data_IF_372008993803
#
_entry.id   IF_372008993803
#
_cell.length_a   1.000
_cell.length_b   1.000
_cell.length_c   1.000
_cell.angle_alpha   90.00
_cell.angle_beta   90.00
_cell.angle_gamma   90.00
#
_symmetry.space_group_name_H-M   'P 1'
#
loop_
_entity.id
_entity.type
_entity.pdbx_description
1 polymer ?
#
# COMPACT_ATOMS: atom_id res chain seq x y z
N UNK A 1 -53.43 -29.89 25.06
CA UNK A 1 -53.11 -28.94 24.12
C UNK A 1 -51.55 -29.82 23.42
N UNK A 2 -52.22 -30.07 22.05
CA UNK A 2 -51.28 -30.27 21.71
C UNK A 2 -50.61 -29.08 20.46
N UNK A 3 -48.86 -28.94 20.52
CA UNK A 3 -48.15 -27.91 19.98
C UNK A 3 -48.33 -28.24 18.63
N UNK A 4 -48.02 -27.72 17.53
CA UNK A 4 -48.03 -27.70 16.14
C UNK A 4 -46.71 -28.02 15.52
N UNK A 5 -46.23 -28.85 14.68
CA UNK A 5 -44.43 -28.81 14.33
C UNK A 5 -44.64 -28.10 13.61
N UNK A 6 -43.23 -27.53 14.61
CA UNK A 6 -42.46 -26.40 13.95
C UNK A 6 -42.15 -26.72 12.18
N UNK A 7 -41.96 -25.84 11.09
CA UNK A 7 -41.43 -25.86 9.85
C UNK A 7 -40.40 -26.34 9.92
N UNK A 8 -39.91 -27.32 9.51
CA UNK A 8 -38.42 -27.64 9.31
C UNK A 8 -37.72 -26.76 8.25
N UNK A 9 -36.90 -25.80 9.36
CA UNK A 9 -35.80 -24.80 8.26
C UNK A 9 -35.31 -25.37 7.24
N UNK A 10 -35.89 -24.86 5.68
CA UNK A 10 -34.98 -25.01 4.66
C UNK A 10 -33.58 -24.85 4.49
N UNK A 11 -33.00 -25.78 4.96
CA UNK A 11 -31.13 -25.43 4.78
C UNK A 11 -30.98 -25.96 3.43
N UNK A 12 -31.29 -24.75 2.18
CA UNK A 12 -30.76 -24.50 1.71
C UNK A 12 -29.55 -23.68 1.36
N UNK A 13 -28.64 -25.01 1.77
CA UNK A 13 -26.99 -24.26 1.38
C UNK A 13 -26.91 -24.59 -0.17
N UNK A 14 -26.86 -23.43 -0.44
CA UNK A 14 -26.56 -23.14 -2.24
C UNK A 14 -25.18 -23.64 -2.46
N UNK A 15 -25.43 -24.93 -2.30
CA UNK A 15 -23.53 -25.86 -2.90
C UNK A 15 -23.25 -24.98 -4.11
N UNK A 16 -22.51 -23.75 -4.12
CA UNK A 16 -21.91 -23.73 -5.40
C UNK A 16 -20.94 -24.65 -5.29
N UNK A 17 -21.26 -25.66 -6.55
CA UNK A 17 -20.41 -26.13 -6.95
C UNK A 17 -19.27 -25.64 -8.23
N UNK A 18 -17.87 -24.82 -7.01
CA UNK A 18 -16.98 -24.58 -7.96
C UNK A 18 -16.04 -25.79 -8.40
N UNK A 19 -16.11 -25.82 -9.80
CA UNK A 19 -15.20 -26.63 -10.12
C UNK A 19 -13.74 -26.23 -10.05
N UNK A 20 -13.21 -27.42 -9.35
CA UNK A 20 -11.72 -26.90 -8.72
C UNK A 20 -10.91 -26.61 -9.67
N UNK A 21 -10.50 -25.19 -10.00
CA UNK A 21 -9.34 -24.23 -10.70
C UNK A 21 -7.86 -25.81 -10.57
N UNK A 22 -7.49 -26.06 -11.59
CA UNK A 22 -5.87 -26.98 -11.28
C UNK A 22 -4.76 -25.58 -10.79
N UNK A 23 -3.82 -25.98 -10.16
CA UNK A 23 -2.96 -25.78 -9.26
C UNK A 23 -2.20 -25.34 -10.82
N UNK A 24 -1.76 -25.94 -11.40
CA UNK A 24 -0.72 -25.21 -12.60
C UNK A 24 -1.59 -24.12 -13.29
N UNK A 25 -2.64 -24.12 -13.60
CA UNK A 25 -3.62 -22.66 -13.80
C UNK A 25 -3.18 -21.41 -13.15
N UNK A 26 -3.01 -21.75 -11.64
CA UNK A 26 -3.07 -20.73 -10.73
C UNK A 26 -1.55 -20.29 -10.78
N UNK A 27 -0.69 -21.11 -10.65
CA UNK A 27 0.99 -20.84 -10.86
C UNK A 27 1.33 -19.84 -12.58
N UNK A 28 0.70 -20.32 -13.47
CA UNK A 28 1.19 -20.03 -14.47
C UNK A 28 0.43 -18.30 -14.83
N UNK A 29 -0.40 -18.28 -14.20
CA UNK A 29 -1.18 -17.06 -13.96
C UNK A 29 -0.38 -15.75 -13.13
N UNK A 30 -0.28 -16.66 -12.28
CA UNK A 30 1.27 -15.96 -11.10
C UNK A 30 2.53 -15.41 -11.45
N UNK A 31 2.89 -16.46 -12.12
CA UNK A 31 4.35 -16.52 -12.85
C UNK A 31 4.21 -15.16 -13.99
N UNK A 32 3.07 -15.22 -14.40
CA UNK A 32 2.87 -13.88 -15.79
C UNK A 32 2.95 -12.68 -14.76
N UNK A 33 1.48 -12.37 -13.66
CA UNK A 33 1.78 -11.42 -13.33
C UNK A 33 3.03 -10.99 -12.36
N UNK A 34 3.95 -11.57 -11.86
CA UNK A 34 5.46 -11.45 -11.21
C UNK A 34 5.93 -11.03 -12.13
N UNK A 35 6.19 -11.59 -13.54
CA UNK A 35 6.99 -11.53 -14.80
C UNK A 35 6.73 -9.63 -14.98
N UNK A 36 5.48 -10.01 -14.94
CA UNK A 36 5.04 -8.40 -15.83
C UNK A 36 5.30 -7.23 -14.58
N UNK A 37 5.14 -7.54 -13.23
CA UNK A 37 5.44 -6.43 -12.22
C UNK A 37 7.35 -6.54 -12.09
N UNK A 38 7.85 -7.36 -12.10
CA UNK A 38 9.32 -7.27 -12.34
C UNK A 38 9.84 -6.16 -13.43
N UNK A 39 9.51 -6.55 -14.82
CA UNK A 39 9.43 -5.49 -15.50
C UNK A 39 9.11 -3.97 -15.52
N UNK A 40 7.69 -4.08 -14.47
CA UNK A 40 7.54 -2.84 -14.81
C UNK A 40 7.52 -1.68 -13.27
N UNK A 41 8.30 -2.62 -12.30
CA UNK A 41 8.23 -1.99 -11.43
C UNK A 41 10.18 -1.95 -10.32
N UNK A 42 10.83 -2.78 -11.79
CA UNK A 42 11.69 -3.83 -11.44
C UNK A 42 12.30 -3.50 -9.89
N UNK A 43 13.62 -3.54 -9.22
CA UNK A 43 14.24 -4.04 -8.24
C UNK A 43 14.90 -2.95 -7.35
N UNK A 44 14.74 -3.04 -5.78
CA UNK A 44 15.56 -2.40 -4.88
C UNK A 44 16.88 -2.84 -4.69
N UNK A 45 17.83 -2.37 -4.84
CA UNK A 45 19.19 -2.92 -4.77
C UNK A 45 19.01 -2.68 -3.15
N UNK A 46 20.35 -3.65 -2.54
CA UNK A 46 20.89 -3.40 -1.31
C UNK A 46 21.86 -2.49 -1.07
N UNK A 47 22.80 -2.00 -2.49
CA UNK A 47 23.64 -1.10 -2.83
C UNK A 47 24.99 -1.95 -2.07
N UNK A 48 25.12 -3.15 -2.24
CA UNK A 48 26.17 -4.04 -1.79
C UNK A 48 26.18 -4.86 -3.52
N UNK A 49 27.36 -5.07 -4.00
CA UNK A 49 27.36 -5.65 -5.23
C UNK A 49 27.25 -6.88 -5.50
N UNK A 50 28.14 -7.52 -4.14
CA UNK A 50 28.12 -8.74 -3.76
C UNK A 50 27.02 -9.66 -3.69
N UNK A 51 25.64 -8.55 -3.02
CA UNK A 51 24.85 -9.01 -3.00
C UNK A 51 23.84 -9.44 -3.85
N UNK A 52 23.92 -7.69 -4.42
CA UNK A 52 22.91 -7.60 -5.24
C UNK A 52 23.30 -8.10 -6.86
N UNK A 53 24.37 -8.84 -7.12
CA UNK A 53 24.91 -9.45 -8.26
C UNK A 53 25.11 -10.80 -8.16
N UNK A 54 25.83 -11.15 -7.18
CA UNK A 54 26.34 -12.33 -7.01
C UNK A 54 25.46 -13.52 -6.23
N UNK A 55 24.74 -12.84 -5.48
CA UNK A 55 23.78 -13.34 -4.38
C UNK A 55 22.49 -13.39 -5.08
N UNK A 56 21.41 -12.52 -5.45
CA UNK A 56 20.29 -11.42 -5.37
C UNK A 56 20.18 -11.87 -6.91
N UNK A 57 21.23 -12.25 -7.98
CA UNK A 57 21.55 -13.14 -9.15
C UNK A 57 20.29 -12.08 -10.44
N UNK A 58 20.60 -10.87 -10.15
CA UNK A 58 19.99 -9.71 -11.00
C UNK A 58 19.08 -8.41 -10.75
N UNK A 59 19.88 -8.18 -9.60
CA UNK A 59 19.65 -6.63 -9.06
C UNK A 59 19.10 -6.46 -7.81
N UNK A 60 19.09 -7.29 -6.95
CA UNK A 60 18.34 -6.88 -5.53
C UNK A 60 16.93 -7.58 -5.39
N UNK A 61 16.17 -6.89 -4.75
CA UNK A 61 14.56 -7.61 -4.44
C UNK A 61 13.79 -7.32 -5.45
N UNK A 62 13.06 -8.15 -5.94
CA UNK A 62 12.04 -7.56 -6.56
C UNK A 62 10.72 -6.90 -6.26
N UNK A 63 9.87 -5.96 -6.45
CA UNK A 63 9.25 -5.35 -6.42
C UNK A 63 8.31 -5.74 -6.55
N UNK A 64 6.53 -5.81 -5.86
CA UNK A 64 5.76 -6.65 -6.07
C UNK A 64 5.79 -8.04 -5.63
N UNK A 65 6.67 -8.45 -5.13
CA UNK A 65 7.28 -9.86 -4.51
C UNK A 65 7.46 -9.29 -2.42
N UNK A 66 7.05 -10.49 -2.21
CA UNK A 66 7.37 -10.41 -0.57
C UNK A 66 8.48 -11.57 -0.59
N UNK A 67 9.64 -11.20 0.03
CA UNK A 67 10.74 -11.43 0.21
C UNK A 67 11.20 -12.04 2.03
N UNK A 68 11.12 -12.99 2.23
CA UNK A 68 11.31 -13.31 3.89
C UNK A 68 12.83 -13.63 3.81
N UNK A 69 13.55 -12.83 4.69
CA UNK A 69 14.90 -13.03 5.20
C UNK A 69 15.07 -13.43 6.66
N UNK A 70 15.62 -14.67 6.58
CA UNK A 70 16.10 -15.10 7.79
C UNK A 70 17.34 -15.28 8.36
N UNK A 71 18.21 -14.69 9.22
CA UNK A 71 19.35 -14.90 9.46
C UNK A 71 19.92 -15.44 10.90
N UNK A 72 20.85 -15.83 11.24
CA UNK A 72 21.42 -16.49 12.62
C UNK A 72 21.35 -15.20 13.53
N UNK A 73 21.62 -13.92 12.97
CA UNK A 73 22.08 -12.79 13.58
C UNK A 73 20.38 -11.78 13.21
N UNK A 74 19.71 -11.38 13.94
CA UNK A 74 18.36 -10.83 14.11
C UNK A 74 19.13 -9.17 13.24
N UNK A 75 20.04 -8.89 13.56
CA UNK A 75 20.75 -7.67 13.86
C UNK A 75 20.85 -7.67 12.16
N UNK A 76 21.44 -8.86 11.32
CA UNK A 76 21.88 -9.11 10.18
C UNK A 76 20.29 -8.33 9.33
N UNK A 77 19.80 -9.23 9.82
CA UNK A 77 18.06 -9.42 8.70
C UNK A 77 17.57 -7.81 8.57
N UNK A 78 17.48 -6.96 10.04
CA UNK A 78 17.44 -5.44 10.00
C UNK A 78 18.35 -4.58 9.65
N UNK A 79 18.96 -5.06 9.37
CA UNK A 79 20.42 -4.32 8.90
C UNK A 79 20.34 -4.51 7.05
N UNK A 80 20.12 -5.36 6.56
CA UNK A 80 20.08 -5.65 5.03
C UNK A 80 18.66 -4.68 4.47
N UNK A 81 17.47 -5.12 5.37
CA UNK A 81 16.21 -4.44 4.94
C UNK A 81 16.50 -2.74 5.50
N UNK A 82 17.22 -2.11 6.19
CA UNK A 82 17.12 -0.88 6.20
C UNK A 82 18.15 -0.34 5.25
N UNK A 83 19.03 -0.71 4.91
CA UNK A 83 20.15 -0.67 3.96
C UNK A 83 19.46 -0.74 2.49
N UNK A 84 18.71 -1.47 2.02
CA UNK A 84 18.06 -1.75 0.75
C UNK A 84 17.19 -0.58 0.72
N UNK A 85 16.52 -0.13 1.74
CA UNK A 85 15.52 1.03 1.80
C UNK A 85 16.07 2.30 1.91
N UNK A 86 17.30 2.75 2.59
CA UNK A 86 18.08 3.59 2.39
C UNK A 86 18.73 3.71 1.01
N UNK A 87 19.47 2.89 0.31
CA UNK A 87 19.60 2.84 -1.52
C UNK A 87 18.86 3.11 -2.17
N UNK A 88 17.60 2.43 -1.68
CA UNK A 88 16.19 2.57 -2.82
C UNK A 88 15.24 4.69 -2.93
N UNK A 89 15.55 5.20 -1.20
CA UNK A 89 15.67 6.31 -1.10
C UNK A 89 16.48 7.53 -1.65
N UNK A 90 17.98 6.82 -1.28
CA UNK A 90 18.90 7.74 -2.02
C UNK A 90 18.91 8.25 -3.20
N UNK A 91 18.64 6.88 -4.11
CA UNK A 91 18.30 6.67 -5.34
C UNK A 91 17.30 7.32 -5.92
N UNK A 92 16.15 7.46 -5.20
CA UNK A 92 14.65 7.81 -6.06
C UNK A 92 14.25 7.12 -6.46
N UNK A 93 14.30 6.19 -6.29
CA UNK A 93 13.44 4.76 -7.23
C UNK A 93 12.26 4.35 -6.33
N UNK A 94 12.08 5.08 -5.11
CA UNK A 94 10.65 4.66 -3.87
C UNK A 94 10.68 6.41 -4.06
N UNK A 95 9.63 6.33 -3.48
CA UNK A 95 8.91 8.05 -2.81
C UNK A 95 8.83 7.46 -1.66
N UNK A 96 8.19 6.39 -1.02
CA UNK A 96 7.79 6.25 0.15
C UNK A 96 8.17 5.01 0.41
N UNK A 97 8.67 4.68 1.52
CA UNK A 97 8.57 3.27 2.85
C UNK A 97 8.31 3.41 3.78
N UNK A 98 7.57 2.25 4.52
CA UNK A 98 6.83 1.84 6.17
C UNK A 98 7.91 1.37 6.57
N UNK A 99 8.03 1.23 7.48
CA UNK A 99 8.72 0.22 8.37
C UNK A 99 7.94 0.13 9.27
N UNK A 100 7.84 -1.66 9.99
CA UNK A 100 6.72 -2.17 10.67
C UNK A 100 8.07 -2.98 11.30
N UNK A 101 7.69 -2.68 12.74
CA UNK A 101 8.92 -3.44 13.86
C UNK A 101 8.74 -3.12 15.34
N UNK A 102 8.69 -4.38 15.89
CA UNK A 102 8.38 -4.51 17.42
C UNK A 102 9.39 -3.91 18.30
N UNK A 103 10.61 -3.54 17.91
CA UNK A 103 11.71 -2.54 18.20
C UNK A 103 11.40 -1.10 19.03
N UNK A 104 11.96 -0.63 19.99
CA UNK A 104 12.11 0.77 20.03
C UNK A 104 11.89 2.04 18.83
N UNK A 105 11.10 2.83 18.65
CA UNK A 105 11.65 3.58 17.54
C UNK A 105 12.61 4.24 17.69
N UNK A 106 13.15 4.70 18.66
CA UNK A 106 14.53 5.77 18.64
C UNK A 106 15.99 4.60 18.31
N UNK A 107 15.47 3.41 18.40
CA UNK A 107 16.61 2.72 18.21
C UNK A 107 16.75 2.19 16.54
N UNK A 108 15.50 2.16 16.18
CA UNK A 108 14.92 2.08 14.81
C UNK A 108 15.89 3.41 13.79
N UNK A 109 15.12 4.21 13.96
CA UNK A 109 15.61 5.76 13.69
C UNK A 109 16.78 6.25 13.47
N UNK A 110 17.77 5.68 14.73
CA UNK A 110 19.08 5.98 14.23
C UNK A 110 19.84 4.98 13.57
N UNK A 111 19.35 3.49 13.53
CA UNK A 111 19.79 2.81 12.50
C UNK A 111 19.49 2.78 10.96
N UNK A 112 18.27 3.75 10.88
CA UNK A 112 17.66 3.97 9.36
C UNK A 112 18.10 5.32 9.13
N UNK A 113 18.45 6.38 10.30
CA UNK A 113 19.31 7.20 9.96
C UNK A 113 21.27 7.31 9.67
N UNK A 114 21.64 6.08 10.18
CA UNK A 114 23.08 5.77 9.51
C UNK A 114 23.30 5.14 9.12
N UNK A 115 22.19 4.56 8.71
CA UNK A 115 22.02 3.65 7.00
C UNK A 115 21.93 4.61 5.79
N UNK A 116 21.29 5.50 6.04
CA UNK A 116 21.06 6.46 5.10
C UNK A 116 22.11 7.67 4.89
N UNK A 117 23.14 7.67 6.24
CA UNK A 117 24.55 8.06 5.68
C UNK A 117 25.55 7.40 5.01
N UNK A 118 25.40 6.42 5.56
CA UNK A 118 26.28 4.90 4.99
C UNK A 118 26.29 5.38 3.36
N UNK A 119 24.97 5.40 2.23
CA UNK A 119 25.33 5.39 1.47
C UNK A 119 25.00 7.00 0.78
N UNK A 120 24.81 8.03 1.43
CA UNK A 120 25.11 9.33 0.90
C UNK A 120 26.57 9.52 0.94
N UNK A 121 27.54 8.93 2.02
CA UNK A 121 28.55 9.01 1.88
C UNK A 121 29.18 7.55 0.47
N UNK A 122 28.67 7.07 0.36
CA UNK A 122 29.20 5.81 -0.34
C UNK A 122 28.90 6.87 -1.83
N UNK A 123 28.22 7.07 -2.02
CA UNK A 123 27.54 8.14 -3.30
C UNK A 123 28.30 9.57 -3.34
N UNK A 124 29.36 9.70 -2.52
CA UNK A 124 30.23 11.10 -2.36
C UNK A 124 29.62 12.65 -1.93
N UNK A 125 28.40 12.44 -1.44
CA UNK A 125 27.66 13.22 -0.98
C UNK A 125 27.81 13.96 0.25
N UNK A 126 28.72 15.21 0.61
CA UNK A 126 29.18 15.57 1.89
C UNK A 126 28.80 17.11 2.51
N UNK A 127 29.20 16.84 3.37
CA UNK A 127 28.83 18.63 3.83
C UNK A 127 27.01 18.87 4.15
N UNK A 128 26.70 20.15 3.83
CA UNK A 128 25.10 20.77 4.00
C UNK A 128 24.51 19.65 2.75
N UNK A 129 25.31 19.62 1.74
CA UNK A 129 23.81 18.64 0.84
C UNK A 129 23.57 17.45 1.32
N UNK A 130 24.67 16.80 2.70
CA UNK A 130 24.15 15.46 2.88
C UNK A 130 23.35 15.42 4.17
N UNK A 131 23.13 16.63 5.06
CA UNK A 131 22.46 16.59 5.70
C UNK A 131 20.79 16.79 5.30
N UNK A 132 20.63 17.66 4.23
CA UNK A 132 19.41 18.35 3.47
C UNK A 132 18.99 16.76 2.66
N UNK A 133 19.91 16.06 1.98
CA UNK A 133 19.36 14.92 1.18
C UNK A 133 19.01 13.59 2.57
N UNK A 134 19.61 13.50 3.85
CA UNK A 134 19.18 13.08 4.86
C UNK A 134 18.09 13.10 5.61
N UNK A 135 17.66 14.52 5.56
CA UNK A 135 16.55 15.25 5.79
C UNK A 135 14.99 14.39 4.76
N UNK A 136 15.13 14.69 3.80
CA UNK A 136 14.47 14.31 2.72
C UNK A 136 13.95 12.93 2.55
N UNK A 137 14.95 12.04 2.75
CA UNK A 137 15.39 10.27 2.74
C UNK A 137 14.19 9.97 3.75
N UNK A 138 14.66 10.76 5.10
CA UNK A 138 13.58 10.49 6.22
C UNK A 138 12.14 10.78 6.21
N UNK A 139 12.39 11.82 5.78
CA UNK A 139 10.82 12.53 5.44
C UNK A 139 9.64 11.47 4.86
N UNK A 140 10.28 11.02 3.96
CA UNK A 140 9.77 9.84 3.45
C UNK A 140 9.37 8.72 3.80
N UNK A 141 9.92 8.18 4.90
CA UNK A 141 9.18 7.22 5.82
C UNK A 141 9.06 6.99 6.67
N UNK A 142 7.48 6.27 6.97
CA UNK A 142 7.02 6.11 8.02
C UNK A 142 7.19 5.01 8.85
N UNK A 143 7.50 4.90 10.13
CA UNK A 143 8.18 4.15 10.91
C UNK A 143 6.44 4.15 12.18
N UNK A 144 6.48 2.29 12.25
CA UNK A 144 4.96 2.10 12.96
C UNK A 144 6.01 1.30 13.87
N UNK A 145 5.71 1.16 15.52
CA UNK A 145 5.95 0.15 16.36
C UNK A 145 4.76 0.00 16.73
N UNK A 146 5.03 -1.52 16.34
CA UNK A 146 3.43 -2.94 16.77
C UNK A 146 4.30 -3.93 17.39
N UNK A 147 3.30 -4.21 18.91
CA UNK A 147 4.21 -4.99 19.63
C UNK A 147 3.20 -6.46 19.88
N UNK A 148 1.86 -6.47 18.81
CA UNK A 148 1.00 -7.83 18.76
C UNK A 148 0.58 -7.90 17.26
N UNK A 149 0.49 -9.00 16.92
CA UNK A 149 -0.54 -9.17 15.68
C UNK A 149 -1.67 -8.61 15.15
N UNK A 150 -2.09 -8.15 16.25
CA UNK A 150 -3.42 -6.86 15.86
C UNK A 150 -2.75 -5.67 15.76
N UNK A 151 -1.76 -5.18 16.15
CA UNK A 151 -1.27 -4.15 16.02
C UNK A 151 -0.79 -4.13 14.44
N UNK A 152 0.15 -5.23 14.21
CA UNK A 152 0.20 -5.65 12.95
C UNK A 152 -0.80 -5.53 11.76
N UNK A 153 -1.82 -5.83 11.96
CA UNK A 153 -3.21 -5.78 11.39
C UNK A 153 -3.93 -5.18 10.74
N UNK A 154 -3.67 -4.06 12.07
CA UNK A 154 -4.08 -2.47 11.63
C UNK A 154 -3.33 -1.59 11.11
N UNK A 155 -2.28 -1.34 10.82
CA UNK A 155 -1.19 -1.12 10.34
C UNK A 155 -1.14 -1.49 8.52
N UNK A 156 -1.45 -2.73 8.39
CA UNK A 156 -1.98 -2.95 7.26
C UNK A 156 -3.11 -2.88 6.67
N UNK A 157 -4.01 -2.45 7.50
CA UNK A 157 -5.08 -2.21 6.70
C UNK A 157 -5.19 -0.70 6.27
N UNK A 158 -4.99 -0.09 7.16
CA UNK A 158 -4.32 1.36 7.15
C UNK A 158 -3.87 1.58 5.30
N UNK A 159 -3.06 0.48 4.99
CA UNK A 159 -2.45 0.48 3.74
C UNK A 159 -3.05 0.31 2.93
N UNK A 160 -4.37 -0.37 2.73
CA UNK A 160 -5.38 -0.72 1.70
C UNK A 160 -6.70 0.37 1.66
N UNK A 161 -6.70 1.51 2.91
CA UNK A 161 -7.53 2.31 2.42
C UNK A 161 -7.34 3.12 1.29
N UNK A 162 -7.82 3.50 0.52
CA UNK A 162 -7.65 4.32 -1.14
C UNK A 162 -7.19 5.98 -0.08
N UNK A 163 -6.84 6.77 -0.86
CA UNK A 163 -6.50 7.79 -0.46
C UNK A 163 -7.57 8.92 -0.35
N UNK A 164 -8.57 9.16 0.45
CA UNK A 164 -9.20 10.14 0.56
C UNK A 164 -8.43 11.02 0.40
N UNK A 165 -9.13 12.26 -0.71
CA UNK A 165 -8.19 13.00 -0.81
C UNK A 165 -9.49 14.16 -0.14
N UNK A 166 -8.30 14.41 1.52
CA UNK A 166 -9.23 15.47 2.24
C UNK A 166 -9.02 16.52 0.97
N UNK A 167 -10.57 16.81 0.60
CA UNK A 167 -10.73 18.05 0.07
C UNK A 167 -10.63 19.36 1.49
N UNK A 168 -9.16 19.99 1.25
CA UNK A 168 -9.28 20.77 2.50
C UNK A 168 -10.42 21.90 1.72
N UNK A 169 -11.26 21.94 2.16
CA UNK A 169 -12.38 23.17 2.48
C UNK A 169 -11.76 24.33 3.15
N UNK A 170 -11.48 25.10 2.26
CA UNK A 170 -10.46 26.42 2.72
C UNK A 170 -12.33 27.12 2.80
N UNK A 171 -12.57 27.43 4.65
CA UNK A 171 -13.22 28.34 5.01
C UNK A 171 -12.89 29.74 5.18
N UNK A 172 -13.10 30.14 4.12
CA UNK A 172 -12.67 31.85 3.93
C UNK A 172 -13.93 32.43 5.01
N UNK A 173 -13.92 32.08 6.02
CA UNK A 173 -14.81 33.46 6.57
C UNK A 173 -14.02 34.49 6.89
N UNK A 174 -14.46 35.12 6.10
CA UNK A 174 -14.05 36.66 5.93
C UNK A 174 -15.96 36.98 6.81
N UNK A 175 -15.52 38.19 7.55
CA UNK A 175 -16.19 38.81 8.47
C UNK A 175 -15.82 40.49 7.84
N UNK A 176 -16.37 40.93 6.82
CA UNK A 176 -17.13 42.27 7.66
C UNK A 176 -18.17 43.18 7.19
N UNK A 177 -18.74 43.86 7.70
CA UNK A 177 -20.29 44.28 7.93
C UNK A 177 -20.38 45.62 6.52
N UNK A 178 -21.88 45.60 5.78
CA UNK A 178 -22.67 46.26 5.69
C UNK A 178 -22.50 47.59 4.32
N UNK A 179 -23.54 47.65 3.36
CA UNK A 179 -24.42 48.54 3.16
C UNK A 179 -25.43 48.56 2.15
N UNK A 180 -26.37 49.06 2.06
CA UNK A 180 -27.74 48.66 1.43
C UNK A 180 -27.81 49.15 -0.03
N UNK A 181 -28.36 48.79 -0.85
CA UNK A 181 -29.67 49.09 -1.62
C UNK A 181 -29.91 48.88 -3.15
N UNK A 182 -30.91 48.19 -2.91
CA UNK A 182 -31.71 47.09 -4.51
C UNK A 182 -32.05 48.04 -5.38
N UNK A 183 -32.49 47.49 -6.85
CA UNK A 183 -33.31 46.42 -7.13
C UNK A 183 -33.12 46.16 -9.05
N UNK A 184 -32.98 45.15 -9.58
CA UNK A 184 -33.28 45.20 -10.83
C UNK A 184 -33.88 44.01 -12.09
N UNK A 185 -34.93 43.28 -11.78
CA UNK A 185 -35.00 42.38 -12.81
C UNK A 185 -34.91 41.03 -13.16
N UNK A 186 -36.01 40.40 -12.95
CA UNK A 186 -36.96 39.22 -13.90
C UNK A 186 -35.63 38.55 -15.38
N UNK A 187 -35.19 37.20 -15.21
CA UNK A 187 -36.31 36.30 -15.71
C UNK A 187 -36.27 34.67 -16.06
N UNK A 188 -37.13 34.54 -15.65
CA UNK A 188 -37.92 32.72 -15.96
C UNK A 188 -36.45 32.41 -17.29
N UNK A 189 -36.34 31.18 -17.10
CA UNK A 189 -37.37 29.62 -17.46
C UNK A 189 -36.90 28.08 -16.58
N UNK A 190 -38.14 27.34 -16.27
CA UNK A 190 -38.32 26.16 -16.25
C UNK A 190 -38.42 25.55 -17.75
N UNK A 191 -38.13 24.40 -18.00
CA UNK A 191 -38.54 23.32 -18.72
C UNK A 191 -38.63 22.02 -17.40
N UNK A 192 -39.70 21.82 -17.23
CA UNK A 192 -40.02 20.22 -16.86
C UNK A 192 -40.35 19.67 -17.77
N UNK A 193 -40.08 18.35 -18.25
CA UNK A 193 -41.45 17.20 -18.86
C UNK A 193 -40.77 15.98 -17.86
N UNK A 194 -42.00 15.68 -17.95
CA UNK A 194 -42.57 14.29 -16.72
C UNK A 194 -42.61 13.45 -17.49
N UNK A 195 -42.80 12.18 -17.42
CA UNK A 195 -42.73 10.38 -17.58
C UNK A 195 -43.52 9.81 -18.81
N UNK A 196 -43.52 8.80 -18.93
CA UNK A 196 -43.60 7.64 -18.59
C UNK A 196 -43.44 6.13 -19.66
N UNK A 197 -43.80 5.29 -19.90
CA UNK A 197 -43.32 4.02 -19.45
C UNK A 197 -43.16 2.81 -20.67
N UNK A 198 -42.50 1.43 -19.83
CA UNK A 198 -42.25 0.35 -20.15
C UNK A 198 -42.14 -0.34 -21.78
N UNK A 199 -41.07 -1.02 -21.89
CA UNK A 199 -40.96 -3.07 -21.46
C UNK A 199 -39.78 -2.83 -22.43
N UNK A 200 -38.97 -4.20 -22.17
CA UNK A 200 -38.22 -5.01 -22.70
C UNK A 200 -37.28 -5.76 -21.76
N UNK A 201 -37.12 -5.97 -21.12
CA UNK A 201 -36.05 -7.06 -20.13
C UNK A 201 -35.67 -8.02 -20.69
N UNK A 202 -34.33 -8.01 -21.47
CA UNK A 202 -33.42 -9.33 -21.23
C UNK A 202 -31.91 -8.58 -21.42
N UNK A 203 -31.12 -8.78 -20.18
CA UNK A 203 -29.90 -9.11 -20.95
C UNK A 203 -29.49 -10.63 -20.57
N UNK A 204 -29.23 -11.23 -21.29
CA UNK A 204 -27.67 -12.31 -21.30
C UNK A 204 -26.44 -11.60 -21.00
N UNK A 205 -26.20 -11.49 -19.63
CA UNK A 205 -24.85 -10.82 -19.69
C UNK A 205 -23.74 -12.02 -19.10
N UNK A 206 -23.06 -11.92 -20.08
CA UNK A 206 -21.60 -13.06 -19.62
C UNK A 206 -21.06 -12.76 -18.67
N UNK A 207 -20.65 -13.52 -18.02
CA UNK A 207 -19.81 -13.62 -16.54
C UNK A 207 -19.09 -12.47 -16.49
N UNK A 208 -19.03 -11.25 -16.54
CA UNK A 208 -17.45 -10.75 -16.43
C UNK A 208 -16.60 -11.05 -15.53
N UNK A 209 -15.66 -11.62 -15.86
CA UNK A 209 -14.53 -11.66 -14.69
C UNK A 209 -14.57 -10.89 -14.20
N UNK A 210 -13.61 -10.75 -12.64
CA UNK A 210 -13.33 -9.39 -12.04
C UNK A 210 -12.15 -9.04 -12.65
N UNK A 211 -12.68 -7.75 -13.58
CA UNK A 211 -11.46 -7.08 -14.29
C UNK A 211 -10.82 -6.24 -12.82
N UNK A 212 -10.18 -6.77 -12.04
CA UNK A 212 -8.91 -6.22 -11.36
C UNK A 212 -8.50 -4.93 -12.18
N UNK A 213 -9.64 -3.84 -11.95
CA UNK A 213 -8.84 -2.85 -12.05
C UNK A 213 -7.34 -2.24 -11.88
N UNK A 214 -6.50 -1.92 -12.68
CA UNK A 214 -5.36 -1.31 -12.08
C UNK A 214 -5.41 -0.40 -11.03
N UNK A 215 -5.15 -1.04 -9.88
CA UNK A 215 -5.21 0.13 -8.66
C UNK A 215 -4.71 1.61 -8.76
N UNK A 216 -5.39 2.58 -9.60
CA UNK A 216 -4.80 3.70 -9.92
C UNK A 216 -4.76 4.46 -8.81
N UNK A 217 -5.18 3.83 -7.79
CA UNK A 217 -5.34 5.23 -6.07
C UNK A 217 -4.89 4.24 -4.83
N UNK A 218 -3.02 3.30 -5.33
CA UNK A 218 -3.07 2.91 -3.96
C UNK A 218 -2.01 3.63 -3.52
N UNK A 219 -1.99 3.44 -1.73
CA UNK A 219 -1.22 4.30 -1.07
C UNK A 219 -0.12 4.57 -1.53
N UNK A 220 0.69 5.51 -1.98
CA UNK A 220 2.03 6.00 -2.92
C UNK A 220 2.83 4.88 -1.80
N UNK A 221 2.87 3.78 -1.22
CA UNK A 221 4.01 3.04 -0.63
C UNK A 221 4.80 2.09 -1.23
N UNK A 222 6.09 2.36 -2.26
CA UNK A 222 6.75 1.47 -3.04
C UNK A 222 7.65 0.16 -2.17
N UNK A 223 8.10 0.56 -0.61
CA UNK A 223 8.64 -0.77 0.24
C UNK A 223 7.79 -0.69 1.17
N UNK A 224 7.53 -1.72 1.54
CA UNK A 224 7.20 -2.04 3.36
C UNK A 224 8.49 -3.03 3.89
N UNK A 225 8.84 -2.88 4.57
CA UNK A 225 9.66 -3.44 5.53
C UNK A 225 9.39 -3.72 6.88
N UNK A 226 8.87 -5.14 7.29
CA UNK A 226 8.23 -6.06 8.52
C UNK A 226 9.46 -6.91 8.90
N UNK A 227 9.69 -6.12 10.24
CA UNK A 227 11.06 -6.76 10.99
C UNK A 227 9.95 -7.72 12.27
N UNK A 228 10.16 -8.85 12.08
CA UNK A 228 9.95 -10.07 12.68
C UNK A 228 10.73 -10.57 13.63
N UNK A 229 10.66 -10.09 14.74
CA UNK A 229 11.52 -10.98 16.17
C UNK A 229 10.78 -12.30 16.47
N UNK A 230 12.10 -13.25 16.10
CA UNK A 230 12.23 -14.46 15.89
C UNK A 230 12.10 -15.42 17.24
N UNK A 231 11.28 -15.40 18.20
CA UNK A 231 11.28 -15.79 19.49
C UNK A 231 11.83 -17.16 19.56
N UNK A 232 13.01 -17.10 19.68
CA UNK A 232 13.49 -17.90 20.37
C UNK A 232 14.15 -17.64 22.00
N UNK A 233 13.75 -18.75 22.65
CA UNK A 233 13.90 -18.65 24.02
C UNK A 233 14.94 -18.25 24.82
N UNK A 234 14.96 -17.78 25.68
CA UNK A 234 16.52 -17.22 26.24
C UNK A 234 16.26 -18.96 27.37
#
# INVERSE_FOLDING_TARGET
MESPPLPAASQASSHFTLDPIPASVLADKEARRRDAAAVQLGYCMTGCAVLDDDVLLLGGFERGSVVGVSAEDEEMGVQLGLQTLAHSLCDGRVAKGLVVTPKPRNVMLARLKDAVKAELKSQGVSGDVAKTKLRECLDKVMLSCVFDLDGLWEVLADLNKPVEEEDEEIQDSQDDDDEALSPGDNNNNKRQQMTQPVTGFTPTRPLTQPIIKPLDNAPELDIVIILIRSAHND
#
